data_IF_698303937273
#
_entry.id   IF_698303937273
#
_cell.length_a   1.000
_cell.length_b   1.000
_cell.length_c   1.000
_cell.angle_alpha   90.00
_cell.angle_beta   90.00
_cell.angle_gamma   90.00
#
_symmetry.space_group_name_H-M   'P 1'
#
loop_
_entity.id
_entity.type
_entity.pdbx_description
1 polymer ?
#
# COMPACT_ATOMS: atom_id res chain seq x y z
N UNK A 1 29.05 4.48 5.12
CA UNK A 1 27.94 3.92 5.85
C UNK A 1 26.98 3.00 5.39
N UNK A 2 26.60 1.92 5.82
CA UNK A 2 25.66 0.48 5.26
C UNK A 2 24.34 1.21 5.76
N UNK A 3 23.99 1.63 4.38
CA UNK A 3 22.66 2.01 4.04
C UNK A 3 21.70 0.97 4.51
N UNK A 4 20.83 0.84 5.15
CA UNK A 4 20.15 -0.11 5.34
C UNK A 4 18.96 -0.37 4.31
N UNK A 5 17.78 -1.70 4.05
CA UNK A 5 17.15 -2.02 3.21
C UNK A 5 16.12 -1.52 3.42
N UNK A 6 15.06 -0.67 2.07
CA UNK A 6 13.82 -0.69 2.37
C UNK A 6 12.76 -1.76 1.76
N UNK A 7 11.65 -1.42 2.37
CA UNK A 7 10.54 -1.89 1.63
C UNK A 7 9.44 -0.95 1.04
N UNK A 8 9.05 -0.88 0.06
CA UNK A 8 7.87 0.20 -0.59
C UNK A 8 6.78 -0.85 -0.82
N UNK A 9 5.66 -0.26 -0.27
CA UNK A 9 4.11 -0.81 -0.73
C UNK A 9 3.81 -0.04 -1.76
N UNK A 10 3.80 -0.63 -2.50
CA UNK A 10 3.65 -0.27 -4.04
C UNK A 10 2.73 -0.71 -4.88
N UNK A 11 1.79 0.19 -5.57
CA UNK A 11 1.13 -0.06 -6.54
C UNK A 11 1.07 0.88 -7.67
N UNK A 12 2.55 1.32 -8.47
CA UNK A 12 3.01 1.51 -9.48
C UNK A 12 1.19 3.25 -9.68
N UNK A 13 1.04 3.69 -8.65
CA UNK A 13 0.49 4.97 -8.56
C UNK A 13 1.50 5.84 -8.46
N UNK A 14 1.19 7.17 -8.84
CA UNK A 14 1.99 8.57 -8.36
C UNK A 14 3.04 8.65 -7.39
N UNK A 15 2.37 8.34 -5.85
CA UNK A 15 2.67 8.62 -4.58
C UNK A 15 3.59 7.52 -4.24
N UNK A 16 3.56 6.20 -4.98
CA UNK A 16 4.40 4.81 -4.57
C UNK A 16 5.50 5.29 -5.51
N UNK A 17 5.09 5.18 -6.50
CA UNK A 17 6.51 5.60 -7.36
C UNK A 17 7.28 6.30 -7.21
N UNK A 18 6.89 7.52 -6.81
CA UNK A 18 7.72 8.60 -6.12
C UNK A 18 8.24 8.29 -4.81
N UNK A 19 7.82 7.55 -4.27
CA UNK A 19 8.43 6.75 -2.89
C UNK A 19 9.23 6.03 -3.32
N UNK A 20 9.21 4.73 -4.08
CA UNK A 20 10.28 3.95 -5.08
C UNK A 20 11.45 4.51 -5.45
N UNK A 21 11.06 5.75 -5.85
CA UNK A 21 12.57 6.30 -7.00
C UNK A 21 13.21 7.27 -5.41
N UNK A 22 12.91 7.72 -4.42
CA UNK A 22 13.11 8.41 -3.51
C UNK A 22 14.08 7.56 -2.71
N UNK A 23 13.29 6.43 -2.24
CA UNK A 23 13.87 4.50 -1.71
C UNK A 23 15.41 4.61 -2.24
N UNK A 24 15.46 4.13 -3.16
CA UNK A 24 16.80 3.94 -4.42
C UNK A 24 17.30 5.34 -4.09
N UNK A 25 17.73 6.19 -3.77
CA UNK A 25 18.72 7.24 -3.64
C UNK A 25 19.24 7.42 -1.89
N UNK A 26 18.17 6.39 -1.36
CA UNK A 26 18.37 6.70 0.51
C UNK A 26 19.19 5.48 0.93
N UNK A 27 18.15 3.95 0.05
CA UNK A 27 18.35 3.28 0.83
C UNK A 27 19.43 1.98 0.10
N UNK A 28 20.09 0.99 0.23
CA UNK A 28 21.11 0.00 -0.33
C UNK A 28 20.54 -0.54 -1.12
N UNK A 29 19.27 -0.72 -0.90
CA UNK A 29 18.50 -2.13 -1.63
C UNK A 29 17.25 -1.83 -1.56
N UNK A 30 15.73 -1.78 -2.36
CA UNK A 30 15.00 -1.49 -2.11
C UNK A 30 14.03 -2.31 -2.90
N UNK A 31 13.38 -2.97 -2.07
CA UNK A 31 12.00 -4.21 -2.55
C UNK A 31 10.54 -3.20 -2.69
N UNK A 32 9.63 -4.11 -3.60
CA UNK A 32 8.56 -3.31 -3.74
C UNK A 32 7.46 -4.41 -3.55
N UNK A 33 6.58 -4.11 -2.97
CA UNK A 33 5.80 -5.22 -2.64
C UNK A 33 4.42 -4.87 -3.08
N UNK A 34 3.84 -5.02 -3.88
CA UNK A 34 2.05 -5.06 -4.32
C UNK A 34 0.81 -5.95 -3.80
N UNK A 35 -0.11 -5.48 -3.78
CA UNK A 35 -1.29 -6.31 -2.95
C UNK A 35 -2.31 -6.48 -4.02
N UNK A 36 -2.46 -7.72 -4.57
CA UNK A 36 -3.61 -8.19 -5.47
C UNK A 36 -4.70 -8.97 -4.30
N UNK A 37 -6.10 -7.85 -4.84
CA UNK A 37 -7.30 -7.90 -4.04
C UNK A 37 -8.62 -7.68 -5.28
N UNK A 38 -8.88 -9.24 -5.64
CA UNK A 38 -9.78 -8.67 -6.99
C UNK A 38 -9.63 -8.36 -8.24
N UNK A 39 -9.90 -8.69 -9.39
CA UNK A 39 -9.64 -8.50 -10.83
C UNK A 39 -9.57 -7.34 -10.99
N UNK A 40 -9.80 -6.18 -10.10
CA UNK A 40 -9.86 -4.91 -11.21
C UNK A 40 -8.36 -4.52 -10.69
N UNK A 41 -7.68 -5.52 -9.91
CA UNK A 41 -6.28 -4.73 -9.53
C UNK A 41 -5.51 -5.75 -10.45
N UNK A 42 -6.02 -6.60 -11.31
CA UNK A 42 -4.60 -7.13 -11.97
C UNK A 42 -3.77 -6.26 -12.83
N UNK A 43 -4.31 -5.37 -13.87
CA UNK A 43 -4.12 -4.33 -14.64
C UNK A 43 -2.93 -3.97 -14.35
N UNK A 44 -3.62 -3.03 -12.77
CA UNK A 44 -2.71 -2.36 -11.61
C UNK A 44 -1.30 -2.87 -11.24
N UNK A 45 -1.15 -3.80 -10.89
CA UNK A 45 -0.31 -5.04 -10.73
C UNK A 45 0.73 -5.18 -11.23
N UNK A 46 0.63 -5.49 -12.92
CA UNK A 46 1.56 -5.59 -14.16
C UNK A 46 1.58 -3.95 -14.63
N UNK A 47 1.18 -3.10 -14.56
CA UNK A 47 1.95 -2.23 -14.54
C UNK A 47 2.92 -1.76 -13.62
N UNK A 48 2.98 -1.96 -12.37
CA UNK A 48 3.71 -1.74 -10.86
C UNK A 48 4.87 -2.85 -11.26
N UNK A 49 4.76 -3.73 -11.79
CA UNK A 49 5.84 -5.01 -12.02
C UNK A 49 6.59 -4.42 -13.10
N UNK A 50 5.72 -3.89 -14.29
CA UNK A 50 6.86 -2.89 -14.97
C UNK A 50 7.62 -2.21 -14.63
N UNK A 51 7.52 -1.18 -13.64
CA UNK A 51 7.60 0.21 -13.33
C UNK A 51 8.81 -0.58 -12.35
N UNK A 52 8.73 -1.19 -11.32
CA UNK A 52 9.71 -1.87 -10.67
C UNK A 52 10.97 -2.22 -11.65
N UNK A 53 10.56 -3.32 -12.51
CA UNK A 53 11.80 -4.07 -13.57
C UNK A 53 12.15 -3.13 -13.53
N UNK A 54 11.87 -2.01 -14.85
CA UNK A 54 12.64 -0.83 -14.75
C UNK A 54 13.09 0.04 -14.32
N UNK A 55 13.16 0.08 -13.20
CA UNK A 55 13.59 0.54 -11.56
C UNK A 55 14.96 -0.42 -11.19
N UNK A 56 14.73 -1.81 -11.92
CA UNK A 56 16.03 -2.33 -11.07
C UNK A 56 15.91 -2.62 -9.57
N UNK A 57 14.53 -2.70 -9.54
CA UNK A 57 13.60 -3.08 -7.92
C UNK A 57 13.48 -4.51 -7.52
N UNK A 58 13.61 -5.31 -7.26
CA UNK A 58 12.84 -6.63 -6.54
C UNK A 58 11.44 -6.26 -6.42
N UNK A 59 10.57 -6.84 -7.52
CA UNK A 59 9.27 -6.98 -7.09
C UNK A 59 8.26 -8.19 -6.76
N UNK A 60 7.48 -8.27 -5.77
CA UNK A 60 6.49 -9.16 -5.17
C UNK A 60 5.01 -8.53 -5.18
N UNK A 61 4.29 -9.34 -5.69
CA UNK A 61 2.64 -9.55 -5.71
C UNK A 61 2.23 -10.64 -4.54
N UNK A 62 1.32 -10.01 -3.29
CA UNK A 62 0.47 -11.11 -2.59
C UNK A 62 -0.33 -10.89 -2.65
N UNK A 63 -1.13 -12.10 -2.97
CA UNK A 63 -2.36 -12.20 -3.30
C UNK A 63 -3.43 -12.20 -1.56
N UNK A 64 -4.27 -10.92 -1.20
CA UNK A 64 -4.87 -10.76 -0.65
C UNK A 64 -5.94 -10.65 -0.78
N UNK A 65 -7.19 -11.32 -1.45
CA UNK A 65 -8.24 -11.68 -2.18
C UNK A 65 -9.29 -11.91 -0.84
N UNK A 66 -8.52 -12.14 -0.02
CA UNK A 66 -9.51 -12.25 1.53
C UNK A 66 -10.19 -10.83 2.34
N UNK A 67 -9.61 -10.11 1.65
CA UNK A 67 -10.24 -8.91 1.98
C UNK A 67 -11.37 -8.60 1.31
N UNK A 68 -11.73 -9.08 -0.03
CA UNK A 68 -12.84 -8.86 -0.33
C UNK A 68 -14.46 -10.04 0.57
N UNK A 69 -13.98 -10.78 1.44
CA UNK A 69 -14.89 -11.29 2.27
C UNK A 69 -15.30 -10.48 3.78
N UNK A 70 -14.89 -9.53 3.62
CA UNK A 70 -14.81 -8.16 4.98
C UNK A 70 -16.00 -7.23 4.68
N UNK A 71 -16.35 -7.23 3.38
CA UNK A 71 -17.39 -6.52 3.15
C UNK A 71 -17.44 -5.70 1.71
N UNK A 72 -18.47 -4.77 1.40
CA UNK A 72 -19.43 -4.84 0.21
C UNK A 72 -18.21 -3.35 -0.29
N UNK A 73 -17.39 -2.89 -1.20
CA UNK A 73 -17.20 -1.95 -1.74
C UNK A 73 -17.13 -1.91 -3.40
N UNK A 74 -17.14 -0.95 -3.91
CA UNK A 74 -16.26 -1.11 -5.29
C UNK A 74 -15.15 -1.26 -5.79
N UNK A 75 -14.43 -1.60 -5.43
CA UNK A 75 -12.80 -2.13 -5.26
C UNK A 75 -12.89 -3.47 -5.65
N UNK A 76 -13.51 -3.94 -4.44
CA UNK A 76 -13.61 -5.55 -4.83
C UNK A 76 -14.98 -6.51 -5.05
N UNK A 77 -16.38 -5.40 -5.08
CA UNK A 77 -17.39 -6.05 -5.61
C UNK A 77 -17.56 -5.03 -6.73
N UNK A 78 -17.86 -6.09 -8.21
CA UNK A 78 -17.88 -5.50 -9.28
C UNK A 78 -19.20 -5.09 -10.16
N UNK A 79 -20.09 -5.31 -8.94
CA UNK A 79 -21.34 -5.17 -8.93
C UNK A 79 -22.12 -3.54 -8.63
N UNK A 80 -20.98 -3.01 -7.87
CA UNK A 80 -20.92 -1.84 -6.94
C UNK A 80 -20.26 -0.36 -8.09
N UNK A 81 -20.90 0.11 -8.28
CA UNK A 81 -20.28 1.19 -9.56
C UNK A 81 -19.95 2.40 -8.48
N UNK A 82 -17.90 2.77 -8.80
CA UNK A 82 -17.23 3.60 -7.94
C UNK A 82 -18.16 5.43 -8.09
N UNK A 83 -18.43 5.67 -6.64
CA UNK A 83 -19.11 7.12 -6.51
C UNK A 83 -18.17 8.47 -7.49
N UNK A 84 -18.93 8.76 -8.38
CA UNK A 84 -17.97 10.15 -8.35
C UNK A 84 -18.82 11.25 -7.98
N UNK A 85 -19.62 11.27 -7.03
CA UNK A 85 -20.04 12.37 -6.62
C UNK A 85 -20.95 11.26 -5.05
N UNK A 86 -20.15 12.36 -3.77
CA UNK A 86 -20.18 11.86 -2.52
C UNK A 86 -20.67 13.14 -1.64
N UNK A 87 -21.28 12.47 -0.89
CA UNK A 87 -22.28 13.35 0.55
C UNK A 87 -20.96 13.96 0.94
N UNK A 88 -20.84 15.63 1.99
CA UNK A 88 -19.30 15.72 2.69
C UNK A 88 -19.10 15.01 3.47
N UNK A 89 -19.60 14.21 4.27
CA UNK A 89 -19.69 13.43 5.35
C UNK A 89 -19.89 12.16 5.29
N UNK A 90 -20.08 11.23 4.25
CA UNK A 90 -20.04 9.56 4.11
C UNK A 90 -18.23 9.72 3.45
N UNK A 91 -17.64 8.05 3.87
CA UNK A 91 -17.17 7.55 3.16
C UNK A 91 -17.03 7.02 1.99
N UNK A 92 -16.14 7.33 1.10
CA UNK A 92 -16.01 6.68 -0.51
C UNK A 92 -16.42 5.47 -0.74
N UNK A 93 -17.44 5.18 -1.50
CA UNK A 93 -17.62 3.70 -1.96
C UNK A 93 -16.39 2.50 -2.36
N UNK A 94 -15.24 3.81 -2.16
CA UNK A 94 -14.24 2.48 -2.93
C UNK A 94 -13.29 2.54 -1.34
N UNK A 95 -14.06 2.79 -0.14
CA UNK A 95 -13.35 3.03 1.16
C UNK A 95 -13.18 1.34 1.33
N UNK A 96 -12.60 0.78 1.89
CA UNK A 96 -11.90 -0.68 2.20
C UNK A 96 -11.49 -0.22 4.11
N UNK A 97 -12.87 -0.53 5.08
CA UNK A 97 -12.30 -0.02 6.21
C UNK A 97 -10.92 -1.02 6.71
N UNK A 98 -9.98 -0.50 7.29
CA UNK A 98 -8.36 -1.15 7.70
C UNK A 98 -7.71 -1.47 6.52
N UNK A 99 -7.70 -1.09 5.54
CA UNK A 99 -6.80 -1.52 4.06
C UNK A 99 -5.66 -1.12 4.35
N UNK A 100 -4.95 -0.17 4.92
CA UNK A 100 -4.22 -0.05 5.22
C UNK A 100 -3.29 -1.00 6.12
N UNK A 101 -4.50 -0.81 7.51
CA UNK A 101 -3.78 -1.57 8.72
C UNK A 101 -3.38 -3.22 8.47
N UNK A 102 -3.88 -3.53 7.40
CA UNK A 102 -3.86 -4.68 7.04
C UNK A 102 -2.42 -4.67 5.87
N UNK A 103 -2.30 -3.95 4.68
CA UNK A 103 -1.30 -3.79 3.76
C UNK A 103 -0.06 -3.81 4.75
N UNK A 104 0.24 -2.68 5.59
CA UNK A 104 1.01 -2.57 6.07
C UNK A 104 1.73 -3.41 7.63
N UNK A 105 0.44 -4.53 8.16
CA UNK A 105 0.82 -5.47 8.89
C UNK A 105 1.50 -6.35 7.99
N UNK A 106 0.72 -6.75 7.16
CA UNK A 106 1.43 -8.08 6.29
C UNK A 106 2.72 -7.39 5.51
N UNK A 107 3.05 -6.22 5.12
CA UNK A 107 4.10 -5.66 4.69
C UNK A 107 5.69 -5.63 5.84
N UNK A 108 5.08 -5.36 7.11
CA UNK A 108 5.91 -5.66 8.36
C UNK A 108 6.30 -7.38 8.74
N UNK A 109 5.60 -7.86 8.63
CA UNK A 109 5.76 -9.42 8.27
C UNK A 109 6.83 -9.71 7.41
N UNK A 110 6.47 -9.48 6.09
CA UNK A 110 7.58 -9.42 5.10
C UNK A 110 8.43 -8.83 5.33
N UNK A 111 8.30 -7.78 5.86
CA UNK A 111 10.21 -7.36 5.66
C UNK A 111 10.76 -7.72 7.19
N UNK A 112 9.99 -8.08 7.90
CA UNK A 112 11.11 -8.91 9.39
C UNK A 112 11.38 -10.38 8.64
N UNK A 113 11.02 -11.31 8.11
CA UNK A 113 11.68 -12.01 7.26
C UNK A 113 12.63 -12.27 6.83
N UNK A 114 12.84 -11.35 5.81
CA UNK A 114 13.56 -10.85 4.98
C UNK A 114 14.56 -9.60 5.69
N UNK A 115 14.96 -9.51 6.77
CA UNK A 115 15.86 -8.38 7.47
C UNK A 115 15.84 -7.02 7.35
N UNK A 116 14.68 -6.80 6.48
CA UNK A 116 14.35 -5.51 6.25
C UNK A 116 13.73 -4.48 7.37
N UNK A 117 14.46 -3.27 7.66
CA UNK A 117 14.09 -2.42 8.69
C UNK A 117 13.39 -1.12 8.52
N UNK A 118 12.77 -1.27 7.02
CA UNK A 118 12.18 0.46 6.95
C UNK A 118 11.07 -0.14 6.09
N UNK A 119 10.04 0.34 6.73
CA UNK A 119 8.50 0.53 5.56
C UNK A 119 8.65 1.62 5.24
N UNK A 120 7.96 1.86 3.81
CA UNK A 120 7.53 2.88 2.74
C UNK A 120 6.35 2.81 2.27
N UNK A 121 5.55 3.93 2.62
CA UNK A 121 4.01 4.03 1.84
C UNK A 121 3.78 5.61 1.75
N UNK A 122 3.05 5.60 0.14
CA UNK A 122 2.84 6.99 0.01
C UNK A 122 1.32 6.88 0.34
N UNK A 123 1.44 7.23 1.76
CA UNK A 123 -0.26 8.40 1.99
C UNK A 123 -0.23 9.13 2.68
N UNK A 124 -1.44 10.25 2.41
CA UNK A 124 -1.55 11.37 2.78
C UNK A 124 -2.47 11.67 3.58
N UNK A 125 -2.10 12.70 4.98
CA UNK A 125 -3.60 13.05 5.61
C UNK A 125 -4.23 14.47 4.95
N UNK A 126 -3.97 14.78 3.98
CA UNK A 126 -4.57 15.50 3.14
C UNK A 126 -5.32 15.34 2.11
N UNK A 127 -5.24 13.93 1.50
CA UNK A 127 -6.08 13.14 0.77
C UNK A 127 -7.28 13.53 1.03
N UNK A 128 -8.16 14.05 -0.44
CA UNK A 128 -9.13 14.21 -0.68
C UNK A 128 -10.24 13.11 -0.04
N UNK A 129 -9.95 11.68 -0.32
CA UNK A 129 -10.34 10.83 0.11
C UNK A 129 -11.06 10.86 1.60
N UNK A 130 -10.60 11.06 2.13
CA UNK A 130 -10.73 10.83 3.59
C UNK A 130 -10.56 9.85 4.25
N UNK A 131 -9.86 9.25 3.98
CA UNK A 131 -9.21 7.56 4.69
C UNK A 131 -8.84 7.69 6.18
N UNK A 132 -9.48 7.25 7.31
CA UNK A 132 -8.66 7.36 8.28
C UNK A 132 -7.40 6.56 8.31
N UNK A 133 -6.83 5.88 7.85
CA UNK A 133 -6.02 5.22 7.57
C UNK A 133 -4.99 5.35 6.96
N UNK A 134 -4.74 6.33 6.81
CA UNK A 134 -3.75 7.44 5.77
C UNK A 134 -3.78 8.80 6.84
N UNK A 135 -4.27 8.95 8.00
CA UNK A 135 -3.62 10.12 8.78
C UNK A 135 -2.41 9.81 9.47
N UNK A 136 -1.62 10.58 9.79
CA UNK A 136 -0.33 10.81 10.04
C UNK A 136 -0.74 10.31 12.18
N UNK A 137 -1.56 10.74 12.66
CA UNK A 137 -1.97 9.62 13.69
C UNK A 137 -2.07 8.40 13.74
N UNK A 138 -2.98 7.68 12.91
CA UNK A 138 -2.83 6.36 12.49
C UNK A 138 -1.75 5.53 12.06
N UNK A 139 -0.35 6.65 11.51
CA UNK A 139 0.68 5.89 11.10
C UNK A 139 1.33 5.96 12.24
N UNK A 140 1.27 7.26 13.09
CA UNK A 140 2.60 7.31 14.06
C UNK A 140 2.28 5.63 15.21
N UNK A 141 0.83 5.79 15.71
CA UNK A 141 0.07 4.64 16.27
C UNK A 141 0.21 3.30 16.32
N UNK A 142 0.61 2.77 14.11
CA UNK A 142 1.13 1.63 13.52
C UNK A 142 2.58 1.75 14.16
N UNK A 143 3.40 2.32 13.42
CA UNK A 143 4.53 2.27 14.25
C UNK A 143 5.42 1.94 15.18
N UNK A 144 4.42 2.21 16.30
CA UNK A 144 4.37 2.09 17.72
C UNK A 144 4.49 0.33 17.92
N UNK A 145 3.21 0.03 17.73
CA UNK A 145 2.25 -1.15 17.66
C UNK A 145 3.32 -2.25 16.44
N UNK A 146 3.80 -2.13 15.55
CA UNK A 146 4.66 -2.91 14.84
C UNK A 146 6.10 -3.13 15.57
N UNK A 147 6.72 -2.42 16.18
CA UNK A 147 7.79 -2.12 16.87
C UNK A 147 7.52 -3.32 18.51
N UNK A 148 6.27 -2.94 18.68
CA UNK A 148 6.55 -4.48 20.06
C UNK A 148 5.85 -5.60 19.54
N UNK A 149 5.34 -5.50 18.57
CA UNK A 149 5.34 -7.15 18.09
C UNK A 149 6.09 -7.81 17.19
#
# INVERSE_FOLDING_TARGET
MNRSDALVVFSGRQDSTTCLFWEKKHFSKVYALSFVYGQKHVKEVELARSIAAGAGVEFEAMDVSFIGHLGKNSLTDTTIAMDQDKPADSFPNTFVPGRNLFFLSIAAVYAREHGINHIVTGVSQTDFSGYPDCRDAFIKSLNVTLNLA
#
